data_IF_856133319205
#
_entry.id   IF_856133319205
#
_cell.length_a   1.000
_cell.length_b   1.000
_cell.length_c   1.000
_cell.angle_alpha   90.00
_cell.angle_beta   90.00
_cell.angle_gamma   90.00
#
_symmetry.space_group_name_H-M   'P 1'
#
loop_
_entity.id
_entity.type
_entity.pdbx_description
1 polymer ?
#
# COMPACT_ATOMS: atom_id res chain seq x y z
N UNK A 1 -23.57 -32.50 22.94
CA UNK A 1 -24.28 -32.20 21.96
C UNK A 1 -23.87 -32.11 20.59
N UNK A 2 -24.46 -32.59 19.42
CA UNK A 2 -23.73 -32.56 18.03
C UNK A 2 -24.73 -31.51 17.59
N UNK A 3 -24.25 -30.40 17.01
CA UNK A 3 -24.54 -29.86 16.18
C UNK A 3 -24.53 -30.01 14.65
N UNK A 4 -25.76 -30.28 14.29
CA UNK A 4 -25.96 -30.81 12.60
C UNK A 4 -25.58 -30.28 11.42
N UNK A 5 -26.08 -28.77 12.09
CA UNK A 5 -25.61 -27.61 10.87
C UNK A 5 -24.28 -27.39 11.04
N UNK A 6 -23.43 -27.91 11.56
CA UNK A 6 -21.72 -27.49 11.62
C UNK A 6 -21.47 -28.54 10.83
N UNK A 7 -21.55 -29.90 10.99
CA UNK A 7 -21.58 -31.08 10.28
C UNK A 7 -22.02 -30.59 8.99
N UNK A 8 -22.94 -30.40 8.32
CA UNK A 8 -23.42 -30.05 7.28
C UNK A 8 -22.50 -29.24 6.85
N UNK A 9 -22.67 -27.90 7.11
CA UNK A 9 -21.42 -26.83 6.57
C UNK A 9 -20.35 -27.51 6.39
N UNK A 10 -19.75 -28.22 7.11
CA UNK A 10 -18.16 -29.03 7.29
C UNK A 10 -18.35 -29.87 6.46
N UNK A 11 -18.90 -30.72 6.23
CA UNK A 11 -18.90 -32.10 5.05
C UNK A 11 -19.06 -30.85 3.53
N UNK A 12 -20.31 -30.36 3.61
CA UNK A 12 -19.98 -29.14 2.49
C UNK A 12 -18.75 -28.71 1.50
N UNK A 13 -18.16 -28.10 2.70
CA UNK A 13 -16.64 -27.80 2.44
C UNK A 13 -16.07 -28.66 2.32
N UNK A 14 -15.49 -29.72 2.84
CA UNK A 14 -14.97 -30.38 2.66
C UNK A 14 -14.71 -31.07 1.26
N UNK A 15 -16.18 -31.75 0.89
CA UNK A 15 -16.39 -32.01 -0.71
C UNK A 15 -16.09 -31.00 -1.82
N UNK A 16 -16.08 -29.04 -1.24
CA UNK A 16 -15.79 -28.75 -1.96
C UNK A 16 -14.47 -28.28 -2.15
N UNK A 17 -13.36 -28.67 -1.50
CA UNK A 17 -12.08 -28.68 -0.95
C UNK A 17 -11.39 -30.09 -2.06
N UNK A 18 -12.21 -31.46 -2.35
CA UNK A 18 -12.27 -32.49 -2.88
C UNK A 18 -12.08 -32.34 -4.66
N UNK A 19 -12.97 -31.41 -4.87
CA UNK A 19 -13.71 -31.02 -6.23
C UNK A 19 -12.48 -31.15 -7.12
N UNK A 20 -12.10 -31.34 -8.31
CA UNK A 20 -11.16 -31.32 -9.78
C UNK A 20 -10.80 -30.12 -9.68
N UNK A 21 -11.84 -29.13 -9.24
CA UNK A 21 -11.51 -27.73 -9.88
C UNK A 21 -10.41 -26.94 -9.05
N UNK A 22 -10.86 -27.38 -7.44
CA UNK A 22 -9.85 -26.91 -6.66
C UNK A 22 -8.69 -27.87 -6.48
N UNK A 23 -8.56 -29.06 -6.67
CA UNK A 23 -7.80 -29.86 -7.03
C UNK A 23 -6.41 -28.87 -7.80
N UNK A 24 -7.40 -28.50 -8.80
CA UNK A 24 -5.79 -27.32 -10.11
C UNK A 24 -6.39 -26.07 -9.40
N UNK A 25 -6.06 -25.87 -8.12
CA UNK A 25 -5.79 -24.36 -7.77
C UNK A 25 -4.04 -23.97 -7.61
N UNK A 26 -3.79 -23.01 -8.21
CA UNK A 26 -2.39 -22.58 -8.09
C UNK A 26 -1.67 -22.37 -6.65
N UNK A 27 -2.18 -22.37 -5.58
CA UNK A 27 -1.64 -22.66 -4.47
C UNK A 27 -2.20 -23.92 -3.66
N UNK A 28 -2.26 -24.79 -4.23
CA UNK A 28 -2.35 -26.09 -3.62
C UNK A 28 -0.86 -27.04 -3.90
N UNK A 29 -0.79 -27.75 -2.57
CA UNK A 29 0.92 -28.44 -2.48
C UNK A 29 1.07 -29.82 -3.60
N UNK A 30 0.58 -30.11 -4.60
CA UNK A 30 0.43 -31.08 -5.43
C UNK A 30 1.25 -30.80 -6.97
N UNK A 31 1.59 -29.29 -6.92
CA UNK A 31 2.16 -28.72 -8.56
C UNK A 31 3.35 -28.11 -8.14
N UNK A 32 4.13 -28.37 -7.17
CA UNK A 32 5.99 -28.21 -7.10
C UNK A 32 6.54 -27.85 -8.30
N UNK A 33 6.38 -28.53 -9.40
CA UNK A 33 6.98 -28.43 -10.63
C UNK A 33 6.69 -27.71 -11.86
N UNK A 34 5.64 -27.24 -11.79
CA UNK A 34 5.36 -26.30 -12.77
C UNK A 34 5.43 -24.86 -12.43
N UNK A 35 5.78 -24.71 -14.28
CA UNK A 35 6.07 -22.87 -14.16
C UNK A 35 4.73 -22.13 -14.24
N UNK A 36 4.02 -23.04 -14.11
CA UNK A 36 2.36 -22.15 -14.68
C UNK A 36 1.90 -21.77 -13.18
N UNK A 37 1.74 -22.50 -12.24
CA UNK A 37 1.15 -22.31 -10.89
C UNK A 37 2.06 -21.01 -10.06
N UNK A 38 3.45 -21.15 -10.66
CA UNK A 38 4.17 -20.71 -9.52
C UNK A 38 4.11 -18.83 -10.53
N UNK A 39 3.65 -18.72 -11.49
CA UNK A 39 3.66 -17.43 -12.09
C UNK A 39 2.13 -16.92 -11.93
N UNK A 40 1.20 -17.94 -11.47
CA UNK A 40 0.09 -17.47 -10.98
C UNK A 40 -0.18 -16.79 -9.46
N UNK A 41 0.79 -17.62 -8.99
CA UNK A 41 0.86 -16.69 -7.37
C UNK A 41 1.51 -15.53 -7.56
N UNK A 42 2.70 -15.51 -7.84
CA UNK A 42 3.09 -14.08 -8.24
C UNK A 42 2.07 -13.22 -8.80
N UNK A 43 1.15 -13.46 -9.80
CA UNK A 43 0.64 -12.49 -9.77
C UNK A 43 -0.66 -12.43 -9.35
N UNK A 44 -1.26 -12.71 -8.44
CA UNK A 44 -2.31 -12.86 -7.85
C UNK A 44 -1.67 -11.86 -6.56
N UNK A 45 -0.80 -12.80 -5.97
CA UNK A 45 0.13 -12.13 -4.90
C UNK A 45 0.15 -10.40 -5.27
N UNK A 46 0.65 -9.92 -6.40
CA UNK A 46 0.88 -8.70 -7.13
C UNK A 46 -0.34 -8.06 -6.84
N UNK A 47 -1.43 -8.76 -7.53
CA UNK A 47 -3.08 -8.05 -7.12
C UNK A 47 -3.37 -7.65 -6.37
N UNK A 48 -3.16 -8.84 -5.15
CA UNK A 48 -3.49 -7.93 -3.69
C UNK A 48 -3.18 -6.89 -3.13
N UNK A 49 -1.24 -7.04 -3.52
CA UNK A 49 -0.64 -5.62 -3.19
C UNK A 49 -1.36 -4.34 -3.86
N UNK A 50 -1.22 -4.71 -4.75
CA UNK A 50 -2.15 -3.61 -6.21
C UNK A 50 -3.36 -2.61 -5.13
N UNK A 51 -4.27 -4.29 -4.83
CA UNK A 51 -5.58 -4.09 -4.05
C UNK A 51 -5.38 -3.36 -2.90
N UNK A 52 -4.62 -3.62 -1.87
CA UNK A 52 -4.36 -2.75 -0.42
C UNK A 52 -3.63 -1.71 -0.80
N UNK A 53 -3.12 -1.51 -1.81
CA UNK A 53 -2.02 0.00 -2.03
C UNK A 53 -3.12 1.12 -2.24
N UNK A 54 -4.01 0.53 -3.41
CA UNK A 54 -4.73 1.26 -3.75
C UNK A 54 -6.55 1.30 -2.66
N UNK A 55 -6.41 0.90 -1.56
CA UNK A 55 -7.36 0.89 -1.02
C UNK A 55 -6.54 1.98 0.77
N UNK A 56 -5.87 1.67 0.48
CA UNK A 56 -5.00 2.57 1.71
C UNK A 56 -5.20 4.06 1.13
N UNK A 57 -4.70 3.99 -0.32
CA UNK A 57 -4.74 5.53 -0.77
C UNK A 57 -5.75 6.05 -1.29
N UNK A 58 -6.94 5.41 -1.24
CA UNK A 58 -8.57 5.51 -0.85
C UNK A 58 -8.56 6.05 0.39
N UNK A 59 -7.80 5.58 1.49
CA UNK A 59 -8.32 5.48 2.48
C UNK A 59 -7.50 6.67 3.57
N UNK A 60 -6.47 7.13 3.21
CA UNK A 60 -5.53 7.78 3.92
C UNK A 60 -4.76 8.60 2.66
N UNK A 61 -5.18 8.65 1.58
CA UNK A 61 -3.94 9.52 0.30
C UNK A 61 -4.79 10.69 0.27
N UNK A 62 -4.72 11.22 -0.80
CA UNK A 62 -5.37 12.36 -1.14
C UNK A 62 -6.75 12.81 -1.28
N UNK A 63 -7.40 13.27 -0.31
CA UNK A 63 -8.75 13.29 0.26
C UNK A 63 -9.76 11.80 0.82
N UNK A 64 -8.87 11.21 1.58
CA UNK A 64 -8.82 9.70 1.87
C UNK A 64 -9.96 10.07 3.14
N UNK A 65 -11.00 9.36 3.35
CA UNK A 65 -12.48 9.71 4.57
C UNK A 65 -11.39 9.81 5.82
N UNK A 66 -10.10 8.45 6.41
CA UNK A 66 -9.57 9.02 7.78
C UNK A 66 -8.08 9.45 7.47
N UNK A 67 -8.18 10.69 6.54
CA UNK A 67 -6.84 11.47 6.60
C UNK A 67 -7.19 12.26 7.32
N UNK A 68 -6.62 12.27 8.69
CA UNK A 68 -6.72 12.94 9.96
C UNK A 68 -5.41 14.57 9.58
N UNK A 69 -6.64 15.62 9.74
CA UNK A 69 -5.73 16.90 9.27
C UNK A 69 -4.69 17.41 10.23
N UNK A 70 -3.69 16.86 11.40
CA UNK A 70 -2.86 16.58 12.24
C UNK A 70 -2.15 16.22 10.96
N UNK A 71 -1.73 14.77 10.32
CA UNK A 71 -0.68 14.68 9.70
C UNK A 71 0.09 15.66 8.45
N UNK A 72 -0.82 16.42 8.03
CA UNK A 72 -1.13 17.11 7.19
C UNK A 72 -0.19 18.60 7.78
N UNK A 73 -0.83 19.19 8.98
CA UNK A 73 -0.25 20.38 9.96
C UNK A 73 1.08 20.20 10.31
N UNK A 74 1.47 18.90 10.60
CA UNK A 74 3.46 18.51 10.84
C UNK A 74 4.02 18.92 9.69
N UNK A 75 3.14 17.73 8.27
CA UNK A 75 4.25 18.36 7.18
C UNK A 75 4.27 19.55 6.31
N UNK A 76 3.11 20.41 6.96
CA UNK A 76 3.25 21.87 6.45
C UNK A 76 4.22 22.74 7.19
N UNK A 77 4.22 22.63 8.27
CA UNK A 77 4.87 22.94 9.49
C UNK A 77 6.54 22.95 9.41
N UNK A 78 6.83 21.78 8.92
CA UNK A 78 8.26 21.45 8.28
C UNK A 78 8.20 22.11 7.28
N UNK A 79 7.56 21.91 6.24
CA UNK A 79 8.02 22.97 4.80
C UNK A 79 8.19 24.53 5.29
N UNK A 80 7.05 25.26 6.13
CA UNK A 80 7.17 26.51 6.44
C UNK A 80 9.07 26.88 7.26
N UNK A 81 9.35 25.80 7.97
CA UNK A 81 10.56 25.86 8.73
C UNK A 81 11.49 25.75 8.04
N UNK A 82 11.62 24.87 6.70
CA UNK A 82 12.63 25.08 6.19
C UNK A 82 12.63 25.99 5.08
N UNK A 83 11.58 26.54 4.82
CA UNK A 83 11.52 27.87 4.05
C UNK A 83 12.41 29.14 4.70
N UNK A 84 11.78 29.32 5.78
CA UNK A 84 12.17 30.36 6.75
C UNK A 84 13.99 29.98 6.98
N UNK A 85 14.34 29.07 7.03
CA UNK A 85 15.83 28.99 7.47
C UNK A 85 16.87 28.98 5.85
N UNK A 86 16.10 28.55 4.58
CA UNK A 86 16.48 28.99 3.38
C UNK A 86 16.63 30.35 3.41
N UNK A 87 15.50 31.41 3.77
CA UNK A 87 15.49 32.83 3.53
C UNK A 87 16.36 33.20 4.58
N UNK A 88 16.45 32.47 5.61
CA UNK A 88 17.44 33.69 6.78
C UNK A 88 19.10 33.15 6.07
N UNK A 89 19.53 32.02 5.56
CA UNK A 89 20.39 31.80 5.68
C UNK A 89 20.87 32.67 4.22
N UNK A 90 19.97 32.90 3.19
CA UNK A 90 19.85 34.15 2.18
C UNK A 90 20.10 35.36 2.16
N UNK A 91 19.66 36.14 3.79
CA UNK A 91 19.47 37.45 4.01
C UNK A 91 20.61 37.62 4.92
N UNK A 92 21.53 36.26 5.34
CA UNK A 92 22.87 36.28 5.96
C UNK A 92 23.96 36.46 4.95
N UNK A 93 23.65 36.13 3.81
CA UNK A 93 24.64 36.34 2.65
C UNK A 93 25.59 34.89 2.60
N UNK A 94 24.98 33.89 3.16
CA UNK A 94 25.25 32.51 3.31
C UNK A 94 25.44 31.92 2.18
N UNK A 95 24.40 31.83 1.08
CA UNK A 95 23.68 31.51 0.36
C UNK A 95 23.81 32.50 -1.23
N UNK A 96 23.73 32.39 -2.65
CA UNK A 96 23.66 33.34 -3.54
C UNK A 96 22.54 33.29 -3.88
N UNK A 97 21.91 34.50 -4.61
CA UNK A 97 20.53 34.16 -5.14
C UNK A 97 20.29 33.23 -5.99
N UNK A 98 21.06 33.15 -7.07
CA UNK A 98 20.56 31.41 -7.69
C UNK A 98 20.92 30.05 -6.81
N UNK A 99 21.10 30.02 -5.98
CA UNK A 99 21.53 28.86 -5.35
C UNK A 99 19.94 29.17 -4.42
N UNK A 100 19.13 30.28 -3.85
CA UNK A 100 17.88 30.33 -3.40
C UNK A 100 17.38 29.75 -3.95
N UNK A 101 17.55 30.40 -4.72
CA UNK A 101 16.02 30.20 -5.71
C UNK A 101 15.77 28.48 -6.59
N UNK A 102 16.68 27.71 -6.77
CA UNK A 102 17.06 26.30 -7.28
C UNK A 102 16.54 25.55 -5.83
N UNK A 103 17.26 25.84 -4.48
CA UNK A 103 16.05 25.47 -3.40
C UNK A 103 14.76 25.72 -2.57
N UNK A 104 14.26 26.82 -3.34
CA UNK A 104 12.67 26.88 -2.96
C UNK A 104 12.13 26.38 -3.89
N UNK A 105 12.59 26.14 -5.52
CA UNK A 105 11.54 24.85 -6.21
C UNK A 105 11.54 24.07 -5.82
N UNK A 106 12.74 23.51 -5.26
CA UNK A 106 13.32 22.13 -4.82
C UNK A 106 11.94 22.08 -3.74
N UNK A 107 11.45 22.91 -2.85
CA UNK A 107 10.66 22.81 -1.98
C UNK A 107 9.45 22.59 -2.08
N UNK A 108 8.83 23.27 -3.60
CA UNK A 108 7.62 23.30 -4.18
C UNK A 108 7.17 22.63 -4.75
N UNK A 109 8.20 21.32 -5.08
CA UNK A 109 7.73 20.02 -5.88
C UNK A 109 7.25 19.09 -4.59
#
# INVERSE_FOLDING_TARGET
>A
MSFPFLSFFMADFFDFLDSPVWRGWPFNSGYGEQIGPAIARMIFVSFIFIAIILFLRLLYGPNGFFRDKEMDREAEEERIKERKELKALFEKGEITEFEYEIKLKRLEE
#
